data_IF_952662781958
#
_entry.id   IF_952662781958
#
_cell.length_a   1.000
_cell.length_b   1.000
_cell.length_c   1.000
_cell.angle_alpha   90.00
_cell.angle_beta   90.00
_cell.angle_gamma   90.00
#
_symmetry.space_group_name_H-M   'P 1'
#
loop_
_entity.id
_entity.type
_entity.pdbx_description
1 polymer ?
#
# COMPACT_ATOMS: atom_id res chain seq x y z
N UNK A 1 50.31 -2.77 -7.06
CA UNK A 1 48.83 -1.83 -6.80
C UNK A 1 48.23 -2.75 -5.90
N UNK A 2 48.51 -1.82 -4.52
CA UNK A 2 47.30 -2.70 -3.36
C UNK A 2 45.89 -2.63 -3.64
N UNK A 3 45.39 -3.46 -3.53
CA UNK A 3 43.76 -3.33 -3.21
C UNK A 3 43.40 -3.37 -2.31
N UNK A 4 42.68 -2.13 -1.71
CA UNK A 4 41.96 -1.48 -0.29
C UNK A 4 40.63 -2.53 -0.57
N UNK A 5 40.52 -3.38 0.93
CA UNK A 5 39.86 -4.13 0.91
C UNK A 5 38.08 -3.34 1.20
N UNK A 6 37.87 -2.76 0.58
CA UNK A 6 36.56 -1.59 0.45
C UNK A 6 35.60 -2.22 0.17
N UNK A 7 34.31 -2.73 0.87
CA UNK A 7 33.38 -2.94 0.28
C UNK A 7 32.33 -2.23 -0.01
N UNK A 8 31.39 -2.68 -1.23
CA UNK A 8 30.68 -1.77 -1.54
C UNK A 8 29.17 -1.95 -1.08
N UNK A 9 28.49 -0.99 -0.59
CA UNK A 9 26.92 -1.40 -0.03
C UNK A 9 25.97 -0.54 -1.21
N UNK A 10 25.32 -1.57 -1.62
CA UNK A 10 24.26 -1.01 -2.41
C UNK A 10 22.96 -0.37 -1.93
N UNK A 11 21.56 0.60 -1.77
CA UNK A 11 20.97 0.65 -0.95
C UNK A 11 19.94 -0.57 -1.25
N UNK A 12 19.15 -0.58 -0.82
CA UNK A 12 17.70 -1.49 -0.51
C UNK A 12 16.37 -0.83 -1.27
N UNK A 13 16.31 0.58 -0.78
CA UNK A 13 15.10 1.02 -0.45
C UNK A 13 15.29 1.69 -2.30
N UNK A 14 13.42 1.57 -2.74
CA UNK A 14 13.94 2.28 -3.95
C UNK A 14 14.35 3.79 -4.48
N UNK A 15 13.82 4.52 -3.29
CA UNK A 15 14.72 5.98 -3.13
C UNK A 15 16.11 6.12 -3.02
N UNK A 16 16.29 5.37 -1.88
CA UNK A 16 17.97 5.60 -2.18
C UNK A 16 18.84 5.39 -3.50
N UNK A 17 18.00 4.30 -3.83
CA UNK A 17 18.69 3.27 -5.61
C UNK A 17 18.54 4.32 -7.03
N UNK A 18 17.42 4.67 -6.52
CA UNK A 18 17.30 6.36 -7.50
C UNK A 18 18.37 7.54 -7.53
N UNK A 19 18.13 7.81 -5.87
CA UNK A 19 19.41 8.49 -5.36
C UNK A 19 20.49 8.31 -5.44
N UNK A 20 21.03 7.37 -5.47
CA UNK A 20 22.48 6.84 -5.92
C UNK A 20 22.48 6.89 -7.68
N UNK A 21 21.29 6.33 -8.13
CA UNK A 21 21.47 5.73 -9.81
C UNK A 21 21.72 7.57 -10.16
N UNK A 22 21.24 8.47 -9.74
CA UNK A 22 21.20 10.22 -10.15
C UNK A 22 22.48 10.64 -10.20
N UNK A 23 23.49 10.61 -8.84
CA UNK A 23 24.41 10.49 -8.92
C UNK A 23 25.67 10.07 -9.41
N UNK A 24 25.21 8.51 -10.05
CA UNK A 24 26.35 8.13 -10.79
C UNK A 24 26.06 8.75 -12.28
N UNK A 25 25.08 8.86 -12.41
CA UNK A 25 24.43 9.15 -14.21
C UNK A 25 25.07 10.73 -14.20
N UNK A 26 24.83 11.73 -12.97
CA UNK A 26 25.06 12.91 -13.17
C UNK A 26 26.95 12.95 -13.33
N UNK A 27 27.44 11.96 -12.73
CA UNK A 27 29.28 11.79 -12.55
C UNK A 27 30.05 11.54 -13.80
N UNK A 28 28.87 10.44 -14.53
CA UNK A 28 29.09 9.90 -15.74
C UNK A 28 29.10 10.96 -17.26
N UNK A 29 27.66 11.75 -17.12
CA UNK A 29 27.77 12.64 -17.81
C UNK A 29 28.88 13.93 -17.56
N UNK A 30 29.16 14.19 -16.65
CA UNK A 30 30.61 15.08 -16.28
C UNK A 30 32.02 14.38 -16.36
N UNK A 31 32.03 13.31 -16.68
CA UNK A 31 33.23 12.46 -17.04
C UNK A 31 33.09 12.55 -18.72
N UNK A 32 31.81 12.51 -19.25
CA UNK A 32 31.93 12.46 -20.88
C UNK A 32 32.45 11.26 -21.27
N UNK A 33 33.41 11.45 -22.41
CA UNK A 33 34.19 10.62 -22.69
C UNK A 33 34.86 9.56 -21.93
N UNK A 34 35.36 10.50 -21.15
CA UNK A 34 36.64 9.57 -20.28
C UNK A 34 35.67 8.77 -19.65
N UNK A 35 34.61 8.71 -19.21
CA UNK A 35 33.89 7.96 -17.81
C UNK A 35 34.07 6.36 -18.27
N UNK A 36 34.41 5.70 -17.29
CA UNK A 36 34.69 3.95 -17.36
C UNK A 36 33.53 3.51 -17.53
N UNK A 37 32.23 4.02 -17.43
CA UNK A 37 30.81 3.73 -17.48
C UNK A 37 30.41 3.55 -18.96
N UNK A 38 31.41 3.78 -20.07
CA UNK A 38 30.90 3.52 -21.44
C UNK A 38 31.03 2.04 -21.69
N UNK A 39 32.20 1.51 -21.10
CA UNK A 39 32.52 0.12 -21.07
C UNK A 39 32.16 -0.77 -20.15
N UNK A 40 30.72 -0.17 -19.75
CA UNK A 40 29.85 -1.08 -19.34
C UNK A 40 28.81 -1.98 -20.10
N UNK A 41 29.64 -3.34 -20.41
CA UNK A 41 28.12 -4.42 -21.26
C UNK A 41 27.48 -4.25 -21.37
N UNK A 42 26.49 -4.32 -21.92
CA UNK A 42 25.07 -4.42 -21.90
C UNK A 42 24.01 -3.64 -21.07
N UNK A 43 24.72 -2.20 -20.51
CA UNK A 43 23.77 -0.97 -20.02
C UNK A 43 24.02 -0.23 -20.85
N UNK A 44 23.11 0.71 -21.17
CA UNK A 44 23.59 1.96 -21.69
C UNK A 44 22.57 3.55 -21.17
N UNK A 45 23.46 3.79 -20.06
CA UNK A 45 23.63 5.01 -19.53
C UNK A 45 22.77 6.36 -19.99
N UNK A 46 22.95 6.46 -21.60
CA UNK A 46 22.03 7.40 -22.03
C UNK A 46 20.42 6.95 -22.36
N UNK A 47 20.27 5.81 -22.49
CA UNK A 47 18.78 5.44 -22.36
C UNK A 47 18.06 5.22 -20.75
N UNK A 48 18.66 4.55 -19.87
CA UNK A 48 18.86 5.00 -18.76
C UNK A 48 18.37 5.99 -17.55
N UNK A 49 19.58 7.04 -18.22
CA UNK A 49 19.52 7.84 -17.20
C UNK A 49 18.23 8.85 -17.12
N UNK A 50 17.66 9.14 -18.23
CA UNK A 50 17.03 10.09 -18.25
C UNK A 50 15.43 8.98 -17.54
N UNK A 51 15.39 8.08 -17.19
CA UNK A 51 14.31 7.60 -16.86
C UNK A 51 14.07 7.69 -15.18
N UNK A 52 15.52 8.09 -14.82
CA UNK A 52 15.39 8.65 -13.17
C UNK A 52 15.23 9.21 -12.10
N UNK A 53 14.91 10.79 -12.87
CA UNK A 53 14.21 11.60 -12.39
C UNK A 53 12.35 10.85 -12.59
N UNK A 54 11.91 10.47 -13.46
CA UNK A 54 10.18 10.38 -13.73
C UNK A 54 9.94 9.21 -12.73
N UNK A 55 11.05 8.10 -12.86
CA UNK A 55 10.96 7.34 -11.38
C UNK A 55 10.85 7.61 -9.94
N UNK A 56 11.97 8.97 -9.74
CA UNK A 56 11.75 9.04 -8.49
C UNK A 56 10.57 9.92 -7.99
N UNK A 57 10.22 10.88 -9.17
CA UNK A 57 8.80 11.39 -9.26
C UNK A 57 7.27 10.78 -8.81
N UNK A 58 7.86 9.91 -9.45
CA UNK A 58 6.68 8.56 -9.45
C UNK A 58 6.72 7.84 -7.91
N UNK A 59 7.84 7.30 -7.36
CA UNK A 59 7.79 7.23 -5.88
C UNK A 59 7.37 7.82 -5.00
N UNK A 60 7.72 9.55 -5.03
CA UNK A 60 7.41 10.42 -4.15
C UNK A 60 5.54 10.58 -4.28
N UNK A 61 4.93 10.75 -5.59
CA UNK A 61 3.84 10.54 -5.62
C UNK A 61 3.22 9.30 -5.02
N UNK A 62 3.43 8.25 -5.44
CA UNK A 62 3.31 6.87 -4.71
C UNK A 62 2.92 7.54 -2.84
N UNK A 63 4.11 7.82 -2.48
CA UNK A 63 4.40 7.66 -0.66
C UNK A 63 3.35 8.66 -0.14
N UNK A 64 2.96 9.45 -1.20
CA UNK A 64 2.17 10.96 -0.71
C UNK A 64 0.83 10.44 -0.77
N UNK A 65 0.14 9.95 -2.03
CA UNK A 65 -0.82 8.52 -2.25
C UNK A 65 -1.22 8.09 -0.72
N UNK A 66 0.13 7.59 -0.05
CA UNK A 66 -0.31 6.35 0.94
C UNK A 66 -0.47 7.31 2.12
N UNK A 67 0.00 8.14 2.40
CA UNK A 67 0.23 9.21 3.31
C UNK A 67 -1.63 9.67 3.43
N UNK A 68 -2.30 9.87 1.80
CA UNK A 68 -3.42 10.56 2.16
C UNK A 68 -4.29 9.59 2.38
N UNK A 69 -4.03 8.14 1.97
CA UNK A 69 -5.44 6.86 2.06
C UNK A 69 -5.22 6.64 3.65
N UNK A 70 -3.87 6.75 4.17
CA UNK A 70 -3.69 6.54 5.87
C UNK A 70 -4.38 7.30 6.35
N UNK A 71 -4.47 8.52 6.23
CA UNK A 71 -5.13 9.72 6.81
C UNK A 71 -6.70 9.61 6.64
N UNK A 72 -7.09 9.45 5.22
CA UNK A 72 -8.60 9.19 5.07
C UNK A 72 -8.97 8.08 6.11
N UNK A 73 -8.54 6.77 6.50
CA UNK A 73 -8.52 5.68 6.80
C UNK A 73 -8.70 6.05 8.61
N UNK A 74 -7.74 7.01 9.36
CA UNK A 74 -7.44 7.27 10.45
C UNK A 74 -9.35 8.19 10.75
N UNK A 75 -9.64 9.28 9.52
CA UNK A 75 -10.12 10.30 9.67
C UNK A 75 -12.16 9.24 9.73
N UNK A 76 -11.86 8.33 8.82
CA UNK A 76 -13.00 7.37 8.50
C UNK A 76 -13.48 6.53 10.18
N UNK A 77 -12.19 6.06 10.31
CA UNK A 77 -12.09 5.14 11.76
C UNK A 77 -12.59 5.89 13.38
N UNK A 78 -12.78 7.27 13.12
CA UNK A 78 -13.25 8.47 14.59
C UNK A 78 -14.73 8.53 14.30
N UNK A 79 -15.27 7.82 13.19
CA UNK A 79 -16.89 8.15 12.87
C UNK A 79 -17.44 6.30 13.16
N UNK A 80 -17.06 5.37 12.58
CA UNK A 80 -17.47 3.99 12.29
C UNK A 80 -17.94 3.79 13.59
N UNK A 81 -17.07 3.86 15.16
CA UNK A 81 -17.83 2.95 16.47
C UNK A 81 -19.18 3.69 16.00
N UNK A 82 -19.30 4.82 16.07
CA UNK A 82 -20.71 5.53 16.71
C UNK A 82 -22.00 5.27 15.71
N UNK A 83 -21.55 5.28 14.11
CA UNK A 83 -22.18 4.57 13.24
C UNK A 83 -22.44 2.70 13.58
N UNK A 84 -21.64 2.11 13.85
CA UNK A 84 -22.20 0.47 14.10
C UNK A 84 -22.45 0.43 15.22
N UNK A 85 -22.42 1.09 16.18
CA UNK A 85 -23.59 0.84 17.67
C UNK A 85 -24.86 1.33 17.17
N UNK A 86 -25.26 2.48 16.39
CA UNK A 86 -26.27 3.10 15.82
C UNK A 86 -27.21 1.88 15.10
N UNK A 87 -26.02 1.37 14.29
CA UNK A 87 -26.66 0.58 13.12
C UNK A 87 -27.23 -1.03 14.31
N UNK A 88 -26.10 -1.64 15.10
CA UNK A 88 -26.84 -2.14 15.84
C UNK A 88 -27.81 -2.49 16.89
N UNK A 89 -27.88 -1.05 17.40
CA UNK A 89 -29.00 -1.16 18.79
C UNK A 89 -30.31 -0.85 17.50
N UNK A 90 -30.08 -0.39 16.53
CA UNK A 90 -31.36 -0.31 15.27
C UNK A 90 -31.94 -1.74 14.70
N UNK A 91 -30.61 -2.87 15.00
CA UNK A 91 -31.30 -4.19 14.64
C UNK A 91 -31.90 -4.46 16.03
N UNK A 92 -31.16 -4.62 16.88
CA UNK A 92 -31.92 -5.52 18.44
C UNK A 92 -33.39 -4.51 18.29
N UNK A 93 -33.57 -3.25 18.49
CA UNK A 93 -35.55 -2.72 18.42
C UNK A 93 -36.09 -3.20 17.58
N UNK A 94 -35.66 -3.61 16.15
CA UNK A 94 -36.48 -3.50 14.90
C UNK A 94 -36.65 -5.29 15.47
N UNK A 95 -35.75 -6.05 16.00
CA UNK A 95 -35.69 -7.24 15.76
C UNK A 95 -37.28 -7.64 17.27
N UNK A 96 -36.82 -6.82 18.15
CA UNK A 96 -37.84 -7.02 19.08
C UNK A 96 -39.17 -6.64 18.65
N UNK A 97 -39.45 -5.65 18.22
CA UNK A 97 -40.50 -5.48 17.40
C UNK A 97 -41.27 -6.19 16.17
N UNK A 98 -40.25 -6.86 15.73
CA UNK A 98 -40.84 -7.98 14.79
C UNK A 98 -40.53 -9.19 14.94
N UNK A 99 -40.81 -9.49 16.08
CA UNK A 99 -40.57 -10.87 16.53
C UNK A 99 -40.87 -12.30 15.98
N UNK A 100 -41.97 -11.96 15.73
CA UNK A 100 -43.05 -12.67 15.06
C UNK A 100 -42.72 -12.78 13.56
N UNK A 101 -41.82 -11.99 12.67
CA UNK A 101 -41.82 -11.57 11.30
C UNK A 101 -40.54 -11.07 11.19
N UNK A 102 -39.25 -11.92 11.67
CA UNK A 102 -38.24 -10.67 11.30
C UNK A 102 -37.61 -10.40 9.51
N UNK A 103 -38.04 -11.35 8.89
CA UNK A 103 -38.04 -10.94 7.44
C UNK A 103 -38.52 -8.97 7.04
N UNK A 104 -38.99 -8.74 7.86
CA UNK A 104 -39.43 -7.16 8.07
C UNK A 104 -38.71 -6.60 8.01
N UNK A 105 -37.28 -6.81 8.85
CA UNK A 105 -36.24 -6.33 8.73
C UNK A 105 -34.99 -6.18 7.42
N UNK A 106 -35.71 -6.93 6.20
CA UNK A 106 -35.20 -6.34 4.75
C UNK A 106 -35.98 -5.13 4.81
N UNK A 107 -36.91 -4.83 4.64
CA UNK A 107 -37.23 -3.21 4.43
C UNK A 107 -36.33 -2.34 4.59
N UNK A 108 -35.48 -2.41 5.93
CA UNK A 108 -34.70 -1.63 6.58
C UNK A 108 -33.37 -1.94 5.34
N UNK A 109 -32.87 -2.92 4.85
CA UNK A 109 -31.69 -3.50 4.12
C UNK A 109 -31.39 -3.94 4.88
N UNK A 110 -31.79 -5.15 5.79
CA UNK A 110 -31.03 -5.86 6.63
C UNK A 110 -31.34 -7.20 6.28
N UNK A 111 -30.17 -8.35 6.16
CA UNK A 111 -30.03 -9.38 5.48
C UNK A 111 -30.49 -10.26 6.51
N UNK A 112 -31.50 -11.01 6.11
CA UNK A 112 -32.10 -12.04 7.30
C UNK A 112 -32.13 -13.16 6.72
N UNK A 113 -30.96 -14.05 7.23
CA UNK A 113 -31.64 -15.31 7.03
C UNK A 113 -32.19 -16.49 8.19
N UNK A 114 -33.28 -16.98 7.38
CA UNK A 114 -34.20 -17.85 8.24
C UNK A 114 -33.91 -19.38 8.04
N UNK A 115 -32.70 -19.59 7.52
CA UNK A 115 -32.27 -20.94 7.16
C UNK A 115 -32.27 -21.37 8.78
N UNK A 116 -32.50 -22.72 8.54
CA UNK A 116 -32.05 -23.78 9.96
C UNK A 116 -30.89 -23.85 10.65
N UNK A 117 -29.90 -22.94 11.09
CA UNK A 117 -28.78 -23.27 11.07
C UNK A 117 -28.52 -24.36 12.28
N UNK A 118 -28.22 -25.56 11.68
CA UNK A 118 -27.34 -26.59 12.65
C UNK A 118 -26.04 -26.47 12.99
N UNK A 119 -26.47 -26.32 14.95
CA UNK A 119 -25.30 -26.05 15.98
C UNK A 119 -24.09 -26.84 15.11
N UNK A 120 -22.74 -26.55 14.80
CA UNK A 120 -21.69 -27.17 13.79
C UNK A 120 -21.04 -27.62 15.52
N UNK A 121 -21.11 -28.78 15.44
CA UNK A 121 -20.90 -29.89 16.44
C UNK A 121 -19.27 -28.98 16.94
N UNK A 122 -18.96 -28.38 18.18
CA UNK A 122 -17.53 -28.25 18.68
C UNK A 122 -16.66 -29.01 18.32
N UNK A 123 -15.99 -28.71 17.22
CA UNK A 123 -14.40 -29.36 16.89
C UNK A 123 -13.52 -29.32 17.87
N UNK A 124 -13.36 -29.55 19.05
CA UNK A 124 -12.40 -30.43 20.11
C UNK A 124 -11.97 -31.16 19.19
N UNK A 125 -10.31 -30.59 18.78
CA UNK A 125 -9.37 -31.31 18.70
C UNK A 125 -8.15 -30.65 18.96
#
# INVERSE_FOLDING_TARGET
MSRTSGRVTIPRNAEEVLTLASKVYFRHQADGDASPLRNLDGINWLNLGPTIEPALAKHREAEALKAQMEKAYRERDIYLPAIDEAVRASSVLLKALNQKNPKRLSDWGFNVDDSVQLKDAAKGK
#
